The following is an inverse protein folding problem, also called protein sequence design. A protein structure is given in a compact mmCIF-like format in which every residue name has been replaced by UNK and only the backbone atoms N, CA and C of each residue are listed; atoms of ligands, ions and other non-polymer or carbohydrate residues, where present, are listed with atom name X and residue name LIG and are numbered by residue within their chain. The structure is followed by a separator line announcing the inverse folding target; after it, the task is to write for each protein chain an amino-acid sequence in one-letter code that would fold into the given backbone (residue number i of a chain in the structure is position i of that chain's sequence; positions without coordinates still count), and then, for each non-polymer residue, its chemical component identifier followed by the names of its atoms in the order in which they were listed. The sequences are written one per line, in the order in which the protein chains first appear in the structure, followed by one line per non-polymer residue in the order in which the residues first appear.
data_IF_373767097135
#
_entry.id   IF_373767097135
#
_cell.length_a   1.000
_cell.length_b   1.000
_cell.length_c   1.000
_cell.angle_alpha   90.00
_cell.angle_beta   90.00
_cell.angle_gamma   90.00
#
_symmetry.space_group_name_H-M   'P 1'
#
loop_
_entity.id
_entity.type
_entity.pdbx_description
1 polymer ?
#
# COMPACT_ATOMS: atom_id res chain seq x y z
N UNK A 1 44.81 -27.57 23.57
CA UNK A 1 43.55 -27.49 24.04
C UNK A 1 42.45 -28.11 23.41
N UNK A 2 41.68 -29.35 24.11
CA UNK A 2 41.13 -30.25 23.03
C UNK A 2 39.74 -29.32 23.78
N UNK A 3 38.51 -29.69 22.35
CA UNK A 3 37.19 -29.08 22.64
C UNK A 3 36.44 -30.16 23.12
N UNK A 4 35.60 -29.43 23.64
CA UNK A 4 34.10 -30.41 24.50
C UNK A 4 33.66 -31.67 23.44
N UNK A 5 33.31 -32.25 24.16
CA UNK A 5 32.14 -33.62 23.19
C UNK A 5 31.34 -32.99 22.56
N UNK A 6 31.00 -32.61 21.21
CA UNK A 6 30.11 -32.18 20.83
C UNK A 6 29.99 -30.59 20.29
N UNK A 7 31.70 -30.33 20.77
CA UNK A 7 31.46 -28.62 20.45
C UNK A 7 31.62 -28.75 19.11
N UNK A 8 31.93 -29.36 18.19
CA UNK A 8 32.75 -29.48 16.67
C UNK A 8 33.81 -29.52 16.71
N UNK A 9 34.57 -29.37 15.17
CA UNK A 9 35.88 -29.32 15.06
C UNK A 9 36.68 -28.56 14.21
N UNK A 10 37.56 -28.09 14.27
CA UNK A 10 38.72 -26.95 13.19
C UNK A 10 39.95 -28.03 13.01
N UNK A 11 39.68 -28.78 11.68
CA UNK A 11 40.75 -28.98 10.98
C UNK A 11 41.46 -29.11 9.84
N UNK A 12 42.75 -29.40 9.65
CA UNK A 12 43.73 -28.65 8.16
C UNK A 12 42.92 -30.10 6.93
N UNK A 13 42.33 -28.99 5.83
CA UNK A 13 42.57 -30.00 4.70
C UNK A 13 43.85 -29.96 4.20
N UNK A 14 44.18 -31.09 3.25
CA UNK A 14 45.25 -31.30 1.85
C UNK A 14 45.17 -30.89 1.38
N UNK A 15 46.06 -30.27 0.63
CA UNK A 15 46.67 -29.51 -0.48
C UNK A 15 47.31 -28.30 -0.29
N UNK A 16 47.25 -27.10 -1.65
CA UNK A 16 47.64 -25.60 -1.41
C UNK A 16 46.12 -24.97 -1.48
N UNK A 17 45.66 -24.89 -0.48
CA UNK A 17 44.49 -24.15 -0.16
C UNK A 17 44.94 -21.94 -0.05
N UNK A 18 43.95 -21.79 -0.13
CA UNK A 18 43.66 -20.08 0.18
C UNK A 18 43.30 -20.13 1.81
N UNK A 19 42.28 -21.27 2.13
CA UNK A 19 41.21 -21.03 3.28
C UNK A 19 41.76 -22.74 3.56
N UNK A 20 42.82 -23.24 4.58
CA UNK A 20 43.18 -24.43 4.24
C UNK A 20 42.17 -25.28 5.72
N UNK A 21 42.08 -24.71 6.14
CA UNK A 21 41.44 -25.17 7.87
C UNK A 21 39.32 -25.06 7.41
N UNK A 22 39.04 -26.44 8.00
CA UNK A 22 37.72 -26.47 8.15
C UNK A 22 37.16 -26.56 8.80
N UNK A 23 35.92 -26.23 9.71
CA UNK A 23 35.32 -25.55 10.46
C UNK A 23 33.76 -26.13 10.97
N UNK A 24 33.84 -27.90 11.26
CA UNK A 24 32.76 -28.32 11.16
C UNK A 24 32.22 -29.07 12.60
N UNK A 25 30.53 -28.91 12.00
CA UNK A 25 29.91 -29.14 13.63
C UNK A 25 29.32 -30.31 13.49
N UNK A 26 28.42 -31.10 14.20
CA UNK A 26 26.96 -32.03 13.94
C UNK A 26 25.77 -31.29 14.17
N UNK A 27 24.79 -31.33 13.32
CA UNK A 27 23.34 -31.35 13.64
C UNK A 27 22.68 -32.48 13.69
N UNK A 28 21.76 -32.29 14.75
CA UNK A 28 20.75 -33.69 14.59
C UNK A 28 19.68 -33.14 13.72
N UNK A 29 19.61 -34.06 12.64
CA UNK A 29 18.66 -34.05 11.37
C UNK A 29 17.63 -35.13 12.02
N UNK A 30 16.26 -34.96 11.58
CA UNK A 30 15.56 -36.42 11.31
C UNK A 30 15.88 -37.74 11.11
N UNK A 31 16.74 -37.66 10.08
CA UNK A 31 17.65 -39.57 9.91
C UNK A 31 19.02 -39.71 10.53
N UNK A 32 19.66 -38.34 11.58
CA UNK A 32 20.55 -38.71 12.60
C UNK A 32 21.10 -37.76 12.69
N UNK A 33 22.20 -37.80 13.19
CA UNK A 33 23.19 -37.00 13.60
C UNK A 33 24.66 -36.67 12.38
N UNK A 34 24.30 -35.46 11.79
CA UNK A 34 25.08 -35.61 10.85
C UNK A 34 26.44 -34.43 10.80
N UNK A 35 27.23 -34.56 9.99
CA UNK A 35 28.29 -33.55 10.21
C UNK A 35 28.35 -32.57 9.11
N UNK A 36 28.57 -30.97 9.46
CA UNK A 36 28.02 -30.01 8.51
C UNK A 36 29.53 -29.03 8.57
N UNK A 37 29.92 -28.76 7.28
CA UNK A 37 31.06 -27.86 7.64
C UNK A 37 30.33 -26.79 7.79
N UNK A 38 30.79 -25.68 8.36
CA UNK A 38 30.27 -24.27 8.62
C UNK A 38 31.24 -23.29 7.54
N UNK A 39 32.27 -23.35 7.45
CA UNK A 39 33.06 -22.32 6.58
C UNK A 39 34.67 -23.28 6.41
N UNK A 40 35.29 -22.22 5.95
CA UNK A 40 37.09 -22.48 5.91
C UNK A 40 37.52 -20.99 5.96
N UNK A 41 38.58 -21.51 6.51
CA UNK A 41 39.69 -19.77 7.02
C UNK A 41 40.71 -20.24 7.24
N UNK A 42 42.11 -19.50 6.74
CA UNK A 42 43.19 -19.04 6.19
C UNK A 42 43.73 -19.54 7.76
N UNK A 43 43.74 -19.25 9.18
CA UNK A 43 44.27 -19.21 10.50
C UNK A 43 43.58 -20.55 11.28
N UNK A 44 43.72 -21.47 12.01
CA UNK A 44 43.81 -22.35 13.07
C UNK A 44 42.13 -21.57 13.77
N UNK A 45 42.89 -20.60 14.48
CA UNK A 45 42.62 -19.30 15.54
C UNK A 45 41.68 -19.15 14.68
N UNK A 46 41.03 -18.45 13.37
CA UNK A 46 39.40 -18.24 12.91
C UNK A 46 38.80 -18.97 13.00
N UNK A 47 39.35 -20.08 13.09
CA UNK A 47 38.63 -21.31 12.77
C UNK A 47 37.52 -21.92 14.28
N UNK A 48 38.44 -21.44 15.28
CA UNK A 48 38.30 -21.72 16.26
C UNK A 48 37.31 -20.40 16.64
N UNK A 49 37.31 -19.12 16.35
CA UNK A 49 36.38 -17.85 16.96
C UNK A 49 35.09 -18.25 16.13
N UNK A 50 35.22 -19.05 15.09
CA UNK A 50 34.09 -19.61 14.06
C UNK A 50 33.05 -20.18 14.72
N UNK A 51 33.79 -20.95 15.29
CA UNK A 51 33.45 -22.42 15.98
C UNK A 51 32.62 -21.48 17.63
N UNK A 52 33.36 -20.98 18.25
CA UNK A 52 32.96 -19.97 19.66
C UNK A 52 31.18 -19.21 19.11
N UNK A 53 31.49 -18.51 18.08
CA UNK A 53 30.64 -17.69 17.66
C UNK A 53 29.24 -18.96 17.00
N UNK A 54 29.55 -19.89 16.65
CA UNK A 54 28.50 -20.70 16.18
C UNK A 54 28.16 -21.11 17.15
N UNK A 55 28.26 -21.74 18.44
CA UNK A 55 27.88 -22.14 19.55
C UNK A 55 27.33 -20.47 20.36
N UNK A 56 27.79 -20.01 20.84
CA UNK A 56 26.86 -18.63 20.87
C UNK A 56 25.53 -18.41 20.44
N UNK A 57 25.06 -18.85 18.81
CA UNK A 57 23.86 -18.70 18.20
C UNK A 57 24.13 -19.77 17.43
N UNK A 58 23.34 -20.80 17.72
CA UNK A 58 23.04 -22.16 17.19
C UNK A 58 22.40 -22.23 16.56
N UNK A 59 21.29 -21.88 15.95
CA UNK A 59 20.21 -21.59 14.91
C UNK A 59 21.13 -20.97 13.49
N UNK A 60 22.22 -20.46 13.44
CA UNK A 60 22.91 -19.37 12.37
C UNK A 60 23.43 -20.18 11.29
N UNK A 61 23.48 -21.51 11.21
CA UNK A 61 24.01 -22.10 9.86
C UNK A 61 23.40 -21.87 8.50
N UNK A 62 22.02 -22.32 8.89
CA UNK A 62 21.41 -22.65 7.64
C UNK A 62 20.82 -20.84 6.93
N UNK A 63 20.39 -20.16 8.38
CA UNK A 63 19.66 -18.52 8.33
C UNK A 63 20.97 -18.18 8.26
N UNK A 64 22.27 -18.02 8.83
CA UNK A 64 23.70 -16.85 7.83
C UNK A 64 23.70 -17.14 6.45
N UNK A 65 23.02 -17.96 5.41
CA UNK A 65 23.41 -17.98 4.45
C UNK A 65 22.22 -17.45 3.37
N UNK A 66 21.38 -17.01 4.08
CA UNK A 66 20.09 -16.83 3.12
C UNK A 66 20.33 -15.03 2.66
N UNK A 67 19.73 -15.12 1.60
CA UNK A 67 20.02 -13.91 0.72
C UNK A 67 18.85 -12.97 0.97
N UNK A 68 19.23 -11.92 0.51
CA UNK A 68 17.60 -10.94 0.68
C UNK A 68 16.90 -11.39 -0.13
N UNK A 69 17.32 -12.01 -1.44
CA UNK A 69 15.88 -12.48 -2.36
C UNK A 69 15.33 -13.53 -1.58
N UNK A 70 15.81 -14.63 -1.11
CA UNK A 70 15.24 -15.08 -0.22
C UNK A 70 14.54 -14.86 0.84
N UNK A 71 14.73 -14.08 1.88
CA UNK A 71 13.92 -13.13 2.49
C UNK A 71 12.65 -13.27 2.08
N UNK A 72 12.79 -11.82 0.81
CA UNK A 72 11.28 -11.66 0.32
C UNK A 72 10.73 -12.43 0.00
N UNK A 73 11.44 -13.80 -1.37
CA UNK A 73 10.32 -14.42 -1.36
C UNK A 73 9.23 -14.90 -0.14
N UNK A 74 10.63 -15.64 0.90
CA UNK A 74 9.34 -16.65 2.12
C UNK A 74 8.66 -15.27 2.51
N UNK A 75 8.83 -13.83 2.95
CA UNK A 75 8.26 -13.22 3.21
C UNK A 75 6.78 -12.94 2.51
N UNK A 76 7.44 -12.51 0.87
CA UNK A 76 6.22 -12.41 0.22
C UNK A 76 4.72 -13.65 0.10
N UNK A 77 5.47 -15.02 0.56
CA UNK A 77 4.53 -15.85 0.05
C UNK A 77 3.35 -15.72 1.60
N UNK A 78 4.18 -15.61 2.63
CA UNK A 78 3.51 -15.62 3.69
C UNK A 78 2.25 -13.79 3.79
N UNK A 79 2.87 -13.08 3.63
CA UNK A 79 2.25 -11.85 3.41
C UNK A 79 1.27 -11.40 2.21
N UNK A 80 1.36 -11.73 1.38
CA UNK A 80 0.74 -11.44 -0.21
C UNK A 80 -0.80 -11.81 0.00
N UNK A 81 -1.02 -12.93 0.67
CA UNK A 81 -2.30 -13.12 0.85
C UNK A 81 -2.86 -13.00 1.81
N UNK A 82 -2.37 -11.79 2.31
CA UNK A 82 -2.93 -10.85 3.28
C UNK A 82 -3.78 -9.40 3.08
N UNK A 83 -2.73 -9.06 1.73
CA UNK A 83 -3.11 -7.95 1.15
C UNK A 83 -3.92 -7.49 0.08
N UNK A 84 -4.43 -6.72 -0.60
CA UNK A 84 -4.89 -6.41 -1.71
C UNK A 84 -3.97 -6.55 -2.53
N UNK A 85 -4.50 -7.24 -4.07
CA UNK A 85 -3.48 -7.03 -5.42
C UNK A 85 -2.57 -5.62 -5.49
N UNK A 86 -3.48 -4.23 -5.15
CA UNK A 86 -2.49 -2.92 -5.47
C UNK A 86 -1.39 -2.74 -4.29
N UNK A 87 -1.51 -3.61 -3.04
CA UNK A 87 -0.04 -2.97 -2.29
C UNK A 87 0.41 -4.34 -2.76
N UNK A 88 0.65 -5.60 -3.48
CA UNK A 88 1.16 -6.73 -3.81
C UNK A 88 2.38 -5.73 -4.99
N UNK A 89 1.56 -5.16 -5.70
CA UNK A 89 2.28 -4.50 -7.02
C UNK A 89 3.40 -3.18 -6.27
N UNK A 90 2.65 -3.01 -5.32
CA UNK A 90 3.86 -1.73 -4.26
C UNK A 90 4.80 -2.59 -4.13
N UNK A 91 4.58 -3.12 -2.80
CA UNK A 91 5.99 -4.14 -2.31
C UNK A 91 7.10 -4.41 -3.87
N UNK A 92 6.36 -5.16 -4.90
CA UNK A 92 7.22 -5.95 -6.30
C UNK A 92 7.50 -4.28 -6.50
N UNK A 93 7.29 -3.65 -6.77
CA UNK A 93 7.81 -2.07 -7.61
C UNK A 93 8.86 -1.84 -6.53
N UNK A 94 8.50 -1.67 -5.33
CA UNK A 94 9.76 -1.43 -4.34
C UNK A 94 11.11 -2.50 -4.35
N UNK A 95 10.83 -3.63 -4.91
CA UNK A 95 11.58 -5.08 -4.18
C UNK A 95 12.58 -4.42 -5.93
N UNK A 96 12.01 -4.37 -6.73
CA UNK A 96 12.66 -4.07 -8.33
C UNK A 96 13.70 -3.01 -7.87
N UNK A 97 13.69 -2.45 -6.82
CA UNK A 97 15.11 -0.87 -6.72
C UNK A 97 16.38 -1.27 -6.09
N UNK A 98 15.96 -2.91 -5.62
CA UNK A 98 16.71 -3.22 -4.92
C UNK A 98 17.33 -4.47 -5.28
N UNK A 99 18.01 -4.16 -6.44
CA UNK A 99 18.71 -5.33 -7.37
C UNK A 99 19.79 -5.87 -6.82
N UNK A 100 20.79 -4.13 -6.28
CA UNK A 100 22.22 -4.81 -5.93
C UNK A 100 22.01 -5.73 -4.73
N UNK A 101 21.02 -5.81 -3.38
CA UNK A 101 20.89 -6.24 -2.67
C UNK A 101 20.18 -7.49 -2.51
N UNK A 102 20.01 -8.72 -3.72
CA UNK A 102 19.83 -9.58 -4.27
C UNK A 102 20.18 -10.89 -3.57
N UNK A 103 21.54 -11.01 -4.05
CA UNK A 103 22.48 -12.13 -3.79
C UNK A 103 23.18 -11.24 -2.45
N UNK A 104 23.13 -10.49 -1.59
CA UNK A 104 23.59 -10.31 -0.61
C UNK A 104 22.98 -10.99 0.56
N UNK A 105 24.05 -11.77 1.19
CA UNK A 105 23.17 -12.56 2.29
C UNK A 105 22.58 -11.51 3.60
N UNK A 106 21.33 -11.59 3.98
CA UNK A 106 20.76 -11.08 5.08
C UNK A 106 21.60 -10.48 6.31
N UNK A 107 22.35 -11.48 6.71
CA UNK A 107 23.06 -11.05 7.89
C UNK A 107 24.13 -10.04 7.20
N UNK A 108 24.72 -9.70 6.28
CA UNK A 108 25.56 -8.84 6.14
C UNK A 108 24.91 -7.74 5.15
N UNK A 109 24.00 -7.65 5.36
CA UNK A 109 23.38 -6.30 5.08
C UNK A 109 23.28 -5.33 5.94
N UNK A 110 24.12 -4.15 5.52
CA UNK A 110 24.10 -2.78 6.79
C UNK A 110 22.97 -1.51 6.25
N UNK A 111 23.12 -0.67 7.39
CA UNK A 111 22.51 0.67 7.32
C UNK A 111 23.00 1.22 5.68
N UNK A 112 24.46 1.17 5.53
CA UNK A 112 24.98 2.08 4.30
C UNK A 112 24.34 1.26 3.09
N UNK A 113 23.88 -0.26 2.71
CA UNK A 113 23.89 -0.80 1.78
C UNK A 113 22.25 -0.47 1.22
N UNK A 114 21.55 -0.29 2.59
CA UNK A 114 19.70 0.19 2.26
C UNK A 114 19.78 1.41 1.96
N UNK A 115 21.23 2.36 2.31
CA UNK A 115 20.83 4.00 2.17
C UNK A 115 21.78 4.20 1.16
N UNK A 116 22.30 3.29 0.26
CA UNK A 116 22.84 3.66 -0.94
C UNK A 116 21.40 2.94 -2.21
N UNK A 117 21.12 1.80 -1.50
CA UNK A 117 19.53 1.30 -2.38
C UNK A 117 18.59 3.06 -2.58
N UNK A 118 18.05 3.38 -1.56
CA UNK A 118 17.48 5.12 -1.53
C UNK A 118 18.04 5.70 -2.34
N UNK A 119 19.38 6.48 -2.06
CA UNK A 119 20.04 7.67 -2.68
C UNK A 119 20.18 7.03 -4.11
N UNK A 120 20.65 5.87 -4.52
CA UNK A 120 20.53 5.92 -6.54
C UNK A 120 19.32 5.37 -7.02
N UNK A 121 18.26 5.06 -6.59
CA UNK A 121 17.16 4.13 -7.18
C UNK A 121 16.45 5.66 -7.96
N UNK A 122 16.84 6.68 -7.91
CA UNK A 122 16.00 8.17 -8.62
C UNK A 122 14.81 8.14 -8.30
N UNK A 123 14.23 7.49 -7.41
CA UNK A 123 12.57 7.46 -6.76
C UNK A 123 12.46 8.98 -5.74
N UNK A 124 11.15 9.39 -5.77
CA UNK A 124 10.61 10.66 -5.82
C UNK A 124 10.38 10.36 -4.20
N UNK A 125 10.00 11.10 -3.15
CA UNK A 125 9.43 11.04 -1.71
C UNK A 125 8.87 9.86 -1.53
N UNK A 126 7.40 9.79 -1.69
CA UNK A 126 6.31 9.09 -1.74
C UNK A 126 6.43 7.53 -1.61
N UNK A 127 7.34 7.19 -2.69
CA UNK A 127 8.11 6.04 -3.31
C UNK A 127 9.10 5.37 -2.56
N UNK A 128 10.01 6.26 -2.23
CA UNK A 128 11.34 6.54 -1.65
C UNK A 128 10.74 5.58 0.08
N UNK A 129 9.38 6.30 0.53
CA UNK A 129 8.95 5.36 1.76
C UNK A 129 8.22 4.42 2.07
N UNK A 130 7.52 3.97 0.61
CA UNK A 130 7.44 2.63 0.18
C UNK A 130 8.50 1.61 0.26
N UNK A 131 9.38 2.19 -0.22
CA UNK A 131 10.74 1.13 0.15
C UNK A 131 11.49 1.18 1.11
N UNK A 132 11.60 2.37 2.30
CA UNK A 132 11.41 1.92 3.39
C UNK A 132 10.79 1.11 4.03
N UNK A 133 9.64 1.06 4.06
CA UNK A 133 8.67 0.43 4.75
C UNK A 133 8.83 -1.39 4.17
N UNK A 134 9.44 -1.28 2.77
CA UNK A 134 9.49 -2.80 2.39
C UNK A 134 10.87 -3.09 3.36
N UNK A 135 12.02 -2.46 3.52
CA UNK A 135 13.27 -2.77 4.14
C UNK A 135 12.64 -3.24 5.89
N UNK A 136 11.69 -2.39 6.02
CA UNK A 136 11.24 -2.29 7.40
C UNK A 136 10.74 -3.77 7.78
N UNK A 137 10.00 -4.15 6.70
CA UNK A 137 8.82 -5.14 6.53
C UNK A 137 10.01 -6.79 6.68
N UNK A 138 10.90 -6.63 5.74
CA UNK A 138 12.00 -7.56 5.72
C UNK A 138 12.92 -8.16 6.67
N UNK A 139 12.88 -6.98 7.33
CA UNK A 139 14.37 -7.02 8.41
C UNK A 139 13.38 -7.28 9.58
N UNK A 140 11.88 -7.01 9.66
CA UNK A 140 10.84 -7.48 11.02
C UNK A 140 11.31 -9.52 10.65
N UNK A 141 10.44 -9.05 9.56
CA UNK A 141 10.34 -11.24 9.27
C UNK A 141 11.99 -11.61 9.46
N UNK A 142 12.82 -11.05 9.33
CA UNK A 142 14.01 -11.63 9.48
C UNK A 142 14.02 -11.69 10.88
N UNK A 143 14.08 -10.73 11.92
CA UNK A 143 14.53 -11.23 13.22
C UNK A 143 13.27 -11.93 13.88
N UNK A 144 12.06 -12.12 12.95
CA UNK A 144 11.34 -12.77 13.59
C UNK A 144 11.41 -14.36 13.63
N UNK A 145 12.26 -14.75 12.40
CA UNK A 145 13.03 -15.91 12.12
C UNK A 145 14.25 -16.50 11.91
N UNK A 146 14.93 -15.82 13.00
CA UNK A 146 16.34 -15.66 13.57
C UNK A 146 17.27 -15.89 12.67
N UNK A 147 17.24 -14.81 11.12
CA UNK A 147 17.94 -14.58 10.24
C UNK A 147 18.95 -13.53 10.31
N UNK A 148 18.30 -12.74 11.05
CA UNK A 148 19.24 -11.67 11.50
C UNK A 148 19.19 -10.78 12.96
N UNK A 149 20.13 -10.58 13.57
CA UNK A 149 20.13 -10.12 15.23
C UNK A 149 19.53 -8.44 15.05
N UNK A 150 19.54 -7.67 13.96
CA UNK A 150 19.23 -6.60 14.07
C UNK A 150 18.94 -6.01 13.13
N UNK A 151 17.88 -5.21 13.48
CA UNK A 151 17.52 -4.23 12.26
C UNK A 151 18.08 -2.95 12.14
N UNK A 152 18.39 -2.83 10.89
CA UNK A 152 19.07 -2.04 10.21
C UNK A 152 18.63 -0.82 9.65
N UNK A 153 17.02 -1.45 9.19
CA UNK A 153 16.31 -0.66 8.32
C UNK A 153 15.51 0.16 8.91
N UNK A 154 15.51 0.81 10.55
CA UNK A 154 15.61 1.49 11.21
C UNK A 154 16.37 3.22 11.16
N UNK A 155 17.39 3.04 10.38
CA UNK A 155 18.23 3.80 10.22
C UNK A 155 18.25 4.59 9.34
N UNK A 156 17.50 4.02 8.07
CA UNK A 156 17.59 4.38 7.18
C UNK A 156 16.92 5.59 6.70
N UNK A 157 17.45 7.33 6.35
CA UNK A 157 16.84 8.47 6.06
C UNK A 157 16.34 8.43 4.74
N UNK A 158 15.50 9.19 4.73
CA UNK A 158 14.85 9.63 3.71
C UNK A 158 14.12 11.39 3.81
N UNK A 159 14.38 11.89 4.95
CA UNK A 159 14.07 13.64 5.48
C UNK A 159 14.41 14.36 4.00
N UNK A 160 15.73 14.15 3.59
CA UNK A 160 16.63 15.39 2.52
C UNK A 160 16.06 14.93 1.27
N UNK A 161 14.88 14.21 1.14
CA UNK A 161 14.48 13.98 -0.62
C UNK A 161 12.84 14.70 -0.17
N UNK A 162 11.96 14.92 1.21
CA UNK A 162 10.99 15.63 1.68
C UNK A 162 10.87 16.39 0.74
N UNK A 163 11.40 17.66 0.74
CA UNK A 163 11.12 18.61 -0.35
C UNK A 163 11.47 18.56 -2.10
N UNK A 164 11.72 17.69 -2.44
CA UNK A 164 12.53 17.48 -3.77
C UNK A 164 11.35 16.31 -4.24
N UNK A 165 10.14 16.71 -3.81
CA UNK A 165 8.81 16.05 -4.88
C UNK A 165 8.72 17.33 -5.97
N UNK A 166 8.92 17.05 -7.37
CA UNK A 166 8.25 17.99 -8.41
C UNK A 166 6.64 17.32 -8.75
N UNK A 167 6.52 15.35 -8.48
CA UNK A 167 4.93 15.31 -8.44
C UNK A 167 4.12 15.66 -7.39
N UNK A 168 4.50 16.53 -6.71
CA UNK A 168 3.97 16.96 -5.61
C UNK A 168 2.39 17.78 -5.99
N UNK A 169 1.57 16.49 -5.99
CA UNK A 169 0.00 16.78 -6.44
C UNK A 169 -0.22 17.47 -5.09
N UNK A 170 -0.57 19.15 -5.67
CA UNK A 170 -0.97 20.00 -4.58
C UNK A 170 -2.56 19.80 -4.90
N UNK A 171 -3.07 19.37 -4.07
CA UNK A 171 -4.51 18.98 -4.41
C UNK A 171 -5.47 19.92 -3.90
N UNK A 172 -6.25 20.55 -4.88
CA UNK A 172 -6.98 21.32 -5.24
C UNK A 172 -9.06 21.13 -4.93
N UNK A 173 -9.71 20.98 -4.71
CA UNK A 173 -11.22 21.25 -4.54
C UNK A 173 -11.10 21.93 -5.80
N UNK A 174 -12.42 21.61 -6.73
CA UNK A 174 -12.83 22.49 -7.60
C UNK A 174 -13.56 23.74 -7.41
N UNK A 175 -13.16 24.62 -8.38
CA UNK A 175 -13.70 26.18 -7.41
C UNK A 175 -15.45 26.06 -7.90
N UNK A 176 -15.36 27.02 -7.34
CA UNK A 176 -17.39 27.28 -7.55
C UNK A 176 -17.49 27.32 -8.93
N UNK A 177 -16.32 28.66 -9.87
CA UNK A 177 -16.74 28.41 -11.01
C UNK A 177 -16.67 27.51 -12.18
N UNK A 178 -15.92 26.58 -11.69
CA UNK A 178 -15.27 25.35 -12.16
C UNK A 178 -16.76 24.09 -11.98
N UNK A 179 -17.17 24.38 -10.81
CA UNK A 179 -18.49 23.85 -10.43
C UNK A 179 -19.71 24.08 -11.40
N UNK A 180 -19.46 25.87 -11.54
CA UNK A 180 -21.09 26.22 -12.62
C UNK A 180 -20.82 25.74 -13.79
N UNK A 181 -19.41 26.04 -14.44
CA UNK A 181 -19.45 25.30 -15.77
C UNK A 181 -19.58 23.77 -15.96
N UNK A 182 -19.15 22.99 -15.00
CA UNK A 182 -19.71 21.56 -14.96
C UNK A 182 -21.37 21.57 -15.23
N UNK A 183 -22.12 22.59 -14.11
CA UNK A 183 -23.62 22.26 -14.47
C UNK A 183 -23.56 22.62 -15.85
N UNK A 184 -23.19 23.95 -16.35
CA UNK A 184 -23.60 24.27 -17.61
C UNK A 184 -23.71 23.23 -18.78
N UNK A 185 -22.43 22.50 -18.72
CA UNK A 185 -21.73 21.09 -19.22
C UNK A 185 -22.62 20.32 -19.13
N UNK A 186 -24.04 20.34 -18.00
CA UNK A 186 -24.99 19.13 -17.83
C UNK A 186 -25.72 18.26 -18.37
N UNK A 187 -26.01 19.63 -19.60
CA UNK A 187 -26.69 18.92 -19.78
C UNK A 187 -26.58 18.67 -21.43
N UNK A 188 -25.64 18.38 -22.03
CA UNK A 188 -24.99 17.49 -22.97
C UNK A 188 -24.94 16.21 -22.83
N UNK A 189 -24.74 15.38 -23.65
CA UNK A 189 -24.87 13.74 -23.53
C UNK A 189 -23.40 13.79 -22.66
N UNK A 190 -22.62 14.09 -22.09
CA UNK A 190 -21.41 13.70 -21.56
C UNK A 190 -21.70 13.72 -20.36
N UNK A 191 -21.64 11.89 -19.90
CA UNK A 191 -22.05 10.87 -19.43
C UNK A 191 -21.03 10.90 -18.10
N UNK A 192 -19.74 11.71 -18.68
CA UNK A 192 -18.51 11.69 -17.68
C UNK A 192 -18.46 12.68 -16.80
N UNK A 193 -19.25 14.11 -17.26
CA UNK A 193 -19.50 15.18 -16.23
C UNK A 193 -20.67 14.89 -15.37
N UNK A 194 -22.01 13.93 -15.39
CA UNK A 194 -22.91 13.45 -14.94
C UNK A 194 -22.36 13.03 -13.71
N UNK A 195 -21.37 11.85 -13.97
CA UNK A 195 -20.33 10.83 -12.90
C UNK A 195 -19.88 12.01 -12.28
N UNK A 196 -19.32 12.81 -12.50
CA UNK A 196 -18.15 13.98 -11.95
C UNK A 196 -19.05 14.84 -11.39
N UNK A 197 -20.10 15.26 -11.10
CA UNK A 197 -21.21 16.00 -10.48
C UNK A 197 -22.37 14.91 -8.59
N UNK A 198 -22.06 14.00 -9.73
CA UNK A 198 -22.35 12.81 -8.91
C UNK A 198 -21.85 12.40 -7.38
N UNK A 199 -20.62 12.55 -7.90
CA UNK A 199 -18.65 12.56 -7.12
C UNK A 199 -18.35 13.54 -6.18
N UNK A 200 -18.92 14.56 -6.98
CA UNK A 200 -18.86 16.33 -6.52
C UNK A 200 -19.89 15.97 -5.11
N UNK A 201 -21.63 15.87 -5.68
CA UNK A 201 -22.46 15.88 -4.63
C UNK A 201 -22.51 14.64 -3.62
N UNK A 202 -21.72 13.26 -3.52
CA UNK A 202 -21.90 12.38 -2.62
C UNK A 202 -20.29 12.00 -1.80
N UNK A 203 -19.22 12.94 -2.30
CA UNK A 203 -18.09 12.34 -1.86
C UNK A 203 -17.96 11.02 -1.75
N UNK A 204 -18.49 10.13 -2.62
CA UNK A 204 -17.94 8.66 -2.73
C UNK A 204 -16.63 8.64 -3.72
N UNK A 205 -16.09 7.65 -3.02
CA UNK A 205 -14.53 7.09 -4.15
C UNK A 205 -15.02 7.17 -5.29
N UNK A 206 -14.38 7.09 -6.29
CA UNK A 206 -14.70 6.53 -7.75
C UNK A 206 -14.28 5.26 -7.80
N UNK A 207 -13.34 4.61 -7.38
CA UNK A 207 -13.75 3.03 -7.39
C UNK A 207 -14.88 2.67 -6.61
N UNK A 208 -15.77 3.29 -5.68
CA UNK A 208 -17.15 2.78 -5.15
C UNK A 208 -18.05 3.08 -6.05
N UNK A 209 -17.78 4.23 -6.77
CA UNK A 209 -18.76 4.46 -7.82
C UNK A 209 -18.81 3.37 -8.86
N UNK A 210 -17.54 3.02 -9.83
CA UNK A 210 -17.59 2.05 -9.88
C UNK A 210 -18.16 0.74 -10.03
N UNK A 211 -18.09 0.02 -9.01
CA UNK A 211 -18.84 -0.62 -8.43
C UNK A 211 -19.78 -1.02 -7.96
N UNK A 212 -20.77 0.55 -8.17
CA UNK A 212 -22.39 0.92 -7.51
C UNK A 212 -23.07 -0.03 -8.92
N UNK A 213 -24.02 -1.07 -8.06
CA UNK A 213 -24.94 -2.01 -9.04
C UNK A 213 -26.37 -0.94 -8.48
N UNK A 214 -27.31 -1.11 -9.54
CA UNK A 214 -28.80 -0.20 -9.38
C UNK A 214 -29.47 -0.49 -8.06
N UNK A 215 -29.39 -2.28 -7.83
CA UNK A 215 -29.78 -2.76 -7.30
C UNK A 215 -29.53 -2.46 -5.44
N UNK A 216 -27.97 -1.52 -5.35
CA UNK A 216 -27.95 -1.11 -4.25
C UNK A 216 -28.22 0.91 -3.73
N UNK A 217 -29.33 1.03 -4.86
CA UNK A 217 -29.13 2.11 -5.28
C UNK A 217 -31.10 2.63 -4.74
N UNK A 218 -31.35 3.43 -3.75
CA UNK A 218 -32.61 3.50 -3.34
C UNK A 218 -33.04 4.28 -3.66
N UNK A 219 -33.33 4.82 -5.06
CA UNK A 219 -33.63 6.30 -5.66
C UNK A 219 -34.89 7.06 -5.09
N UNK A 220 -35.88 6.46 -4.86
CA UNK A 220 -37.28 7.24 -4.03
C UNK A 220 -36.93 7.77 -2.91
N UNK A 221 -35.80 6.90 -2.01
CA UNK A 221 -35.36 7.39 -0.32
C UNK A 221 -34.07 8.10 -0.56
N UNK A 222 -34.33 8.67 -1.91
CA UNK A 222 -32.18 9.41 -2.09
C UNK A 222 -31.16 8.74 -1.24
N UNK A 223 -31.01 7.97 -1.54
CA UNK A 223 -29.32 7.36 -0.99
C UNK A 223 -29.12 6.18 -1.82
N UNK A 224 -27.48 4.90 -1.95
CA UNK A 224 -27.39 3.95 -2.20
C UNK A 224 -25.93 3.63 -1.14
N UNK A 225 -26.25 2.11 -1.55
CA UNK A 225 -24.88 1.55 -0.36
C UNK A 225 -24.16 1.34 -0.86
N UNK A 226 -22.65 1.27 -0.36
CA UNK A 226 -21.78 1.10 -0.37
C UNK A 226 -21.31 0.15 0.31
N UNK A 227 -21.32 -1.68 -0.98
CA UNK A 227 -20.89 -2.81 -0.48
C UNK A 227 -19.67 -3.06 0.25
N UNK A 228 -18.77 -2.22 -0.81
CA UNK A 228 -17.21 -2.66 -0.85
C UNK A 228 -16.39 -2.00 -0.63
N UNK A 229 -15.42 -1.18 0.59
CA UNK A 229 -14.68 -0.25 0.03
C UNK A 229 -13.07 -0.67 0.37
N UNK A 230 -12.00 -0.06 0.35
CA UNK A 230 -10.75 -0.54 0.97
C UNK A 230 -10.86 -0.48 2.16
N UNK A 231 -11.54 0.79 3.21
CA UNK A 231 -11.92 0.31 4.84
C UNK A 231 -13.04 -0.05 5.31
N UNK A 232 -13.40 -0.61 6.66
CA UNK A 232 -14.79 -1.10 6.79
C UNK A 232 -15.72 0.35 6.85
N UNK A 233 -15.10 1.75 7.25
CA UNK A 233 -15.74 2.81 7.40
C UNK A 233 -16.09 3.07 5.88
N UNK A 234 -15.33 2.79 5.29
CA UNK A 234 -16.22 3.44 3.97
C UNK A 234 -17.79 1.96 3.54
N UNK A 235 -17.39 1.02 3.94
CA UNK A 235 -18.93 0.50 3.94
C UNK A 235 -20.09 1.30 4.28
N UNK A 236 -20.96 1.86 3.66
CA UNK A 236 -21.61 2.81 4.34
C UNK A 236 -23.33 3.27 3.35
N UNK A 237 -24.05 3.96 4.11
CA UNK A 237 -25.29 4.02 3.03
C UNK A 237 -24.53 5.52 2.82
N UNK A 238 -24.84 6.41 1.54
CA UNK A 238 -24.45 7.36 0.90
C UNK A 238 -26.16 8.19 0.81
N UNK A 239 -26.33 9.58 1.19
CA UNK A 239 -27.17 10.23 0.76
C UNK A 239 -26.94 10.62 -0.70
N UNK A 240 -27.85 11.10 -1.68
CA UNK A 240 -28.19 11.57 -2.72
C UNK A 240 -28.74 13.51 -2.59
N UNK A 241 -27.71 14.18 -2.72
CA UNK A 241 -28.11 15.45 -2.98
C UNK A 241 -29.84 15.53 -3.83
N UNK A 242 -30.27 16.40 -3.56
CA UNK A 242 -31.66 16.58 -4.24
C UNK A 242 -31.16 17.48 -5.83
N UNK A 243 -30.23 18.36 -5.65
CA UNK A 243 -29.88 19.09 -7.15
C UNK A 243 -29.03 18.43 -7.70
N UNK A 244 -28.75 16.74 -7.61
CA UNK A 244 -28.34 16.06 -8.53
C UNK A 244 -29.02 14.76 -8.58
N UNK A 245 -30.09 14.79 -8.25
CA UNK A 245 -31.00 13.67 -7.87
C UNK A 245 -31.44 13.41 -9.74
N UNK A 246 -31.71 14.39 -10.64
CA UNK A 246 -31.91 14.48 -11.69
C UNK A 246 -31.16 13.64 -12.75
N UNK A 247 -29.72 13.54 -12.56
CA UNK A 247 -28.14 13.11 -13.10
C UNK A 247 -28.50 11.33 -12.50
N UNK A 248 -28.91 10.88 -11.22
CA UNK A 248 -28.88 10.14 -11.00
C UNK A 248 -30.35 8.82 -11.94
N UNK A 249 -31.14 10.06 -11.87
CA UNK A 249 -32.32 9.39 -12.86
C UNK A 249 -31.43 8.97 -14.06
N UNK A 250 -31.20 9.93 -15.06
CA UNK A 250 -30.43 9.45 -15.80
C UNK A 250 -29.28 8.39 -16.20
N UNK A 251 -28.15 8.14 -15.33
CA UNK A 251 -27.87 7.32 -15.11
C UNK A 251 -28.33 6.28 -14.68
N UNK A 252 -29.29 5.49 -14.19
CA UNK A 252 -30.44 4.82 -13.38
C UNK A 252 -30.87 4.55 -14.61
N UNK A 253 -31.13 5.01 -15.68
CA UNK A 253 -32.18 4.74 -17.03
C UNK A 253 -31.64 3.52 -17.92
N UNK A 254 -29.90 3.69 -17.82
CA UNK A 254 -29.05 3.02 -18.97
C UNK A 254 -29.06 1.44 -18.89
N UNK A 255 -29.08 0.91 -19.47
CA UNK A 255 -28.99 -0.82 -19.82
C UNK A 255 -27.67 -1.82 -19.33
N UNK A 256 -27.66 -1.68 -18.25
CA UNK A 256 -26.20 -2.00 -17.37
C UNK A 256 -26.80 -2.40 -15.69
N UNK A 257 -26.00 -3.48 -15.29
CA UNK A 257 -26.38 -3.83 -13.44
C UNK A 257 -25.39 -2.60 -12.92
N UNK A 258 -25.00 -1.62 -13.62
CA UNK A 258 -24.09 -0.84 -13.04
C UNK A 258 -24.70 0.32 -12.69
N UNK A 259 -24.60 1.35 -12.27
CA UNK A 259 -25.13 3.11 -12.18
C UNK A 259 -23.96 3.46 -13.06
N UNK A 260 -22.91 3.54 -12.97
CA UNK A 260 -22.13 4.18 -14.15
C UNK A 260 -21.04 3.01 -14.68
N UNK A 261 -21.12 3.15 -15.95
CA UNK A 261 -20.89 2.18 -16.60
C UNK A 261 -20.28 2.75 -18.03
N UNK A 262 -19.70 2.29 -19.01
CA UNK A 262 -18.70 2.39 -20.15
C UNK A 262 -20.02 2.10 -21.56
N UNK A 263 -20.05 2.82 -22.46
CA UNK A 263 -20.75 2.68 -23.32
C UNK A 263 -21.50 1.81 -23.98
N UNK A 264 -20.53 0.49 -23.37
CA UNK A 264 -20.82 -1.28 -23.65
C UNK A 264 -21.77 -2.06 -22.40
N UNK A 265 -22.01 -1.07 -21.42
CA UNK A 265 -22.79 -1.51 -19.82
C UNK A 265 -21.89 -2.03 -18.95
N UNK A 266 -20.58 -1.77 -19.59
CA UNK A 266 -19.98 -2.69 -18.44
C UNK A 266 -18.92 -1.87 -17.71
N UNK A 267 -18.76 -2.09 -16.63
CA UNK A 267 -18.11 -1.56 -15.33
C UNK A 267 -17.09 -0.42 -15.36
N UNK A 268 -16.54 0.61 -15.38
CA UNK A 268 -15.22 1.01 -15.37
C UNK A 268 -14.21 0.56 -14.73
N UNK A 269 -13.11 0.31 -15.43
CA UNK A 269 -11.81 0.15 -15.41
C UNK A 269 -10.94 1.55 -15.04
N UNK A 270 -10.56 1.53 -13.63
CA UNK A 270 -9.40 2.73 -13.27
C UNK A 270 -8.33 3.79 -14.24
N UNK A 271 -7.62 2.78 -15.02
CA UNK A 271 -6.98 3.10 -15.70
C UNK A 271 -7.20 3.65 -17.14
N UNK A 272 -8.51 2.74 -17.74
CA UNK A 272 -9.31 2.99 -18.86
C UNK A 272 -10.34 4.05 -18.98
N UNK A 273 -10.61 4.61 -17.39
CA UNK A 273 -11.54 5.57 -16.93
C UNK A 273 -10.84 6.98 -17.27
N UNK A 274 -9.48 6.96 -16.83
CA UNK A 274 -8.58 8.17 -16.69
C UNK A 274 -8.25 8.64 -17.93
N UNK A 275 -7.65 7.60 -18.87
CA UNK A 275 -7.17 7.55 -20.11
C UNK A 275 -7.93 8.32 -21.00
N UNK A 276 -9.45 7.34 -21.34
CA UNK A 276 -10.41 7.53 -21.63
C UNK A 276 -11.54 8.72 -21.65
N UNK A 277 -11.92 8.51 -20.45
CA UNK A 277 -12.52 9.85 -20.10
C UNK A 277 -12.05 11.05 -19.50
N UNK A 278 -11.61 10.64 -18.33
CA UNK A 278 -11.30 11.83 -17.48
C UNK A 278 -10.51 12.59 -17.99
N UNK A 279 -9.33 12.50 -18.63
CA UNK A 279 -8.30 13.39 -18.67
C UNK A 279 -8.78 14.08 -20.07
N UNK A 280 -9.30 13.69 -21.14
CA UNK A 280 -10.11 14.72 -22.34
C UNK A 280 -10.73 15.49 -21.74
N UNK A 281 -11.60 14.94 -20.97
CA UNK A 281 -13.10 16.13 -20.16
C UNK A 281 -11.85 17.24 -19.45
N UNK A 282 -10.91 16.87 -18.79
CA UNK A 282 -10.34 17.91 -18.12
C UNK A 282 -9.84 18.97 -19.08
N UNK A 283 -8.97 17.86 -19.91
CA UNK A 283 -8.41 18.92 -21.34
C UNK A 283 -9.36 19.84 -21.86
N UNK A 284 -10.52 19.33 -22.48
CA UNK A 284 -12.08 19.99 -23.01
C UNK A 284 -11.99 20.82 -21.91
N UNK A 285 -12.45 21.09 -20.95
CA UNK A 285 -12.76 21.60 -19.62
C UNK A 285 -11.70 22.92 -19.16
N UNK A 286 -10.39 22.38 -20.06
CA UNK A 286 -9.44 23.65 -19.36
C UNK A 286 -9.19 23.28 -17.71
N UNK A 287 -9.36 22.03 -17.13
CA UNK A 287 -9.04 22.02 -15.99
C UNK A 287 -8.37 21.04 -15.52
N UNK A 288 -7.12 20.85 -13.99
CA UNK A 288 -5.93 20.08 -13.65
C UNK A 288 -6.92 19.19 -12.23
N UNK A 289 -7.54 18.44 -12.22
CA UNK A 289 -8.17 17.99 -11.29
C UNK A 289 -7.86 16.48 -11.71
N UNK A 290 -7.85 15.93 -10.75
CA UNK A 290 -7.78 13.76 -10.53
C UNK A 290 -9.14 13.43 -9.83
N UNK A 291 -9.33 12.49 -10.25
CA UNK A 291 -10.72 12.32 -9.33
C UNK A 291 -10.85 12.08 -8.39
N UNK A 292 -10.23 12.15 -7.04
CA UNK A 292 -10.06 12.21 -6.13
C UNK A 292 -10.61 13.61 -5.28
N UNK A 293 -10.36 14.53 -6.44
CA UNK A 293 -10.18 16.31 -5.76
C UNK A 293 -11.85 16.59 -5.75
N UNK A 294 -13.09 15.70 -6.58
CA UNK A 294 -14.21 15.82 -6.27
C UNK A 294 -14.83 15.25 -5.35
N UNK A 295 -14.03 14.54 -4.47
CA UNK A 295 -14.26 14.13 -2.85
C UNK A 295 -14.13 15.21 -1.83
N UNK A 296 -12.61 15.67 -1.94
CA UNK A 296 -12.53 16.73 -1.51
C UNK A 296 -13.28 18.28 -1.60
N UNK A 297 -13.55 18.36 -2.79
CA UNK A 297 -14.61 18.99 -3.15
C UNK A 297 -16.12 19.38 -2.20
N UNK A 298 -16.64 17.86 -1.98
CA UNK A 298 -17.51 17.66 -1.20
C UNK A 298 -17.39 17.86 -0.04
N UNK A 299 -15.93 17.20 0.67
CA UNK A 299 -15.93 17.61 2.11
C UNK A 299 -15.50 19.25 2.27
N UNK A 300 -15.14 20.08 1.50
CA UNK A 300 -14.82 21.58 1.58
C UNK A 300 -16.17 22.48 1.62
N UNK A 301 -17.20 21.93 0.60
CA UNK A 301 -18.40 22.10 0.80
C UNK A 301 -19.38 22.69 1.77
N UNK A 302 -18.99 20.92 2.26
CA UNK A 302 -19.80 20.71 3.61
C UNK A 302 -19.12 21.34 4.72
N UNK A 303 -18.15 21.23 4.65
CA UNK A 303 -16.88 22.56 5.97
C UNK A 303 -17.21 23.52 5.65
N UNK A 304 -17.93 24.00 4.36
CA UNK A 304 -17.54 25.51 4.14
C UNK A 304 -19.86 25.64 4.90
N UNK A 305 -20.72 25.10 3.97
CA UNK A 305 -22.21 25.16 4.79
C UNK A 305 -21.86 24.81 6.41
N UNK A 306 -21.16 25.03 7.03
CA UNK A 306 -20.87 24.33 8.70
C UNK A 306 -21.73 23.26 8.95
N UNK A 307 -21.36 22.05 8.25
CA UNK A 307 -21.78 20.67 8.70
C UNK A 307 -20.84 20.21 9.69
N UNK A 308 -21.33 19.49 10.49
CA UNK A 308 -20.55 19.05 11.94
C UNK A 308 -19.62 17.83 11.03
N UNK A 309 -18.13 17.83 11.79
CA UNK A 309 -17.34 17.24 11.50
C UNK A 309 -17.53 15.63 10.93
N UNK A 310 -18.23 15.06 12.23
CA UNK A 310 -18.58 14.16 12.33
C UNK A 310 -19.48 13.24 11.39
N UNK A 311 -20.40 14.50 10.98
CA UNK A 311 -21.65 14.15 9.80
C UNK A 311 -21.31 13.93 8.53
N UNK A 312 -19.58 15.02 8.22
CA UNK A 312 -18.90 14.65 7.23
C UNK A 312 -18.67 13.22 6.61
N UNK A 313 -17.46 13.09 7.92
CA UNK A 313 -16.97 11.85 8.10
C UNK A 313 -17.62 10.62 7.69
N UNK A 314 -19.25 10.41 8.26
CA UNK A 314 -19.76 9.30 7.91
C UNK A 314 -20.65 9.28 6.53
N UNK A 315 -20.71 10.96 6.15
CA UNK A 315 -21.33 10.74 4.76
C UNK A 315 -20.22 9.86 3.66
N UNK A 316 -18.88 10.38 3.72
CA UNK A 316 -17.94 10.68 3.00
C UNK A 316 -16.79 9.19 3.15
N UNK A 317 -16.94 8.66 4.75
CA UNK A 317 -16.37 7.68 4.93
C UNK A 317 -15.19 7.73 5.10
N UNK A 318 -14.81 8.07 6.32
CA UNK A 318 -13.43 8.77 6.68
C UNK A 318 -13.25 7.93 7.81
N UNK A 319 -12.34 7.10 8.04
CA UNK A 319 -12.25 6.25 9.52
C UNK A 319 -11.79 7.20 10.89
N UNK A 320 -12.62 7.38 11.87
CA UNK A 320 -12.78 8.11 13.24
C UNK A 320 -11.34 7.93 13.60
N UNK A 321 -10.53 8.88 14.61
CA UNK A 321 -9.12 8.72 14.87
C UNK A 321 -9.09 8.11 15.99
N UNK A 322 -10.98 8.22 16.68
CA UNK A 322 -10.80 7.38 18.54
C UNK A 322 -12.05 6.44 18.31
N UNK A 323 -11.96 5.45 18.97
CA UNK A 323 -12.89 4.24 19.29
C UNK A 323 -14.15 5.33 20.15
N UNK A 324 -14.11 6.04 20.57
CA UNK A 324 -15.62 6.64 20.90
C UNK A 324 -16.18 7.63 19.71
N UNK A 325 -15.09 7.57 18.71
CA UNK A 325 -16.20 8.37 17.54
C UNK A 325 -16.79 7.59 16.57
N UNK A 326 -16.53 5.71 17.19
CA UNK A 326 -17.21 5.16 16.07
C UNK A 326 -18.38 4.24 17.05
N UNK A 327 -18.45 4.68 17.98
CA UNK A 327 -19.79 3.49 19.19
C UNK A 327 -20.65 4.58 19.08
N UNK A 328 -20.74 6.18 19.18
CA UNK A 328 -22.09 6.50 19.95
C UNK A 328 -22.64 7.49 18.35
N UNK A 329 -22.47 7.58 17.77
CA UNK A 329 -23.15 8.43 16.50
C UNK A 329 -23.78 6.87 15.19
N UNK A 330 -24.89 7.09 15.70
CA UNK A 330 -26.44 6.53 14.91
C UNK A 330 -26.87 8.02 14.20
N UNK A 331 -26.11 8.34 12.89
CA UNK A 331 -26.60 9.33 12.21
C UNK A 331 -27.68 8.27 11.31
N UNK A 332 -29.00 8.98 11.39
CA UNK A 332 -29.77 8.42 10.37
C UNK A 332 -29.83 9.33 9.11
N UNK A 333 -30.45 8.21 8.05
CA UNK A 333 -30.48 9.24 6.53
C UNK A 333 -31.02 10.25 6.90
N UNK A 334 -32.18 10.86 7.09
CA UNK A 334 -32.69 12.25 7.30
C UNK A 334 -31.83 13.02 7.40
N UNK A 335 -31.01 13.18 8.57
CA UNK A 335 -30.07 14.25 8.84
C UNK A 335 -28.92 13.92 8.03
N UNK A 336 -27.87 12.83 7.53
CA UNK A 336 -27.38 12.56 6.31
C UNK A 336 -27.68 13.27 5.27
N UNK A 337 -29.39 13.48 4.86
CA UNK A 337 -29.77 14.41 3.62
C UNK A 337 -30.16 15.75 3.62
N UNK A 338 -30.35 15.97 4.93
CA UNK A 338 -30.40 17.34 5.62
C UNK A 338 -28.87 17.94 5.11
N UNK A 339 -27.86 17.33 5.77
CA UNK A 339 -26.65 18.11 5.89
C UNK A 339 -26.09 18.12 4.18
N UNK A 340 -26.62 17.22 3.63
CA UNK A 340 -25.77 17.07 1.93
C UNK A 340 -26.78 18.09 1.25
N UNK A 341 -27.74 18.27 1.17
CA UNK A 341 -28.75 19.11 0.88
C UNK A 341 -28.42 20.69 1.07
N UNK A 342 -27.37 21.15 2.36
CA UNK A 342 -26.76 22.31 2.57
C UNK A 342 -25.79 22.71 1.00
N UNK A 343 -25.52 22.10 -0.10
CA UNK A 343 -24.15 22.42 -1.30
C UNK A 343 -24.63 21.73 -2.14
#
# INVERSE_FOLDING_TARGET
MRLPNGYGSVYKLSGNRRNPWAVAVFVDTPTGRVRKIIGYCAAKEDGLQMLADYHKNPFTIETASITFSEVYAKWADEHFVKISASNVKGYQASYKCCTELYKMRMVDIRKANLQHVIDTCGKNYPTLRKLQVLFSQLFKFALENDICVRDYSQFVDIAQYKDKNPDAINRQPFSADEIDRLWSAADTDNYTIKLLLCMIYSGARIGELYELKKKNVHLGERWFYIEKSKTPAGIREVPIAEKVYPLWEQCMARQSDYVFCNAQGNKFMDRTFRDSYWNPLMDQLNMTHLPHDARHTCVSMLTNAGVDERMIKKIVGHAGQSVTENVYTHLEMPEKLKAINLI
#
